data_IF_984737253404
#
_entry.id   IF_984737253404
#
_cell.length_a   1.000
_cell.length_b   1.000
_cell.length_c   1.000
_cell.angle_alpha   90.00
_cell.angle_beta   90.00
_cell.angle_gamma   90.00
#
_symmetry.space_group_name_H-M   'P 1'
#
loop_
_entity.id
_entity.type
_entity.pdbx_description
1 polymer ?
#
# COMPACT_ATOMS: atom_id res chain seq x y z
N UNK A 1 4.39 19.36 -1.22
CA UNK A 1 4.16 17.80 -1.74
C UNK A 1 5.63 16.97 -1.22
N UNK A 2 5.36 16.02 -0.61
CA UNK A 2 6.62 15.00 0.06
C UNK A 2 7.43 14.20 -1.06
N UNK A 3 8.72 14.72 -1.19
CA UNK A 3 9.54 13.90 -2.07
C UNK A 3 9.91 12.57 -1.70
N UNK A 4 9.70 11.95 -0.69
CA UNK A 4 10.00 10.67 0.17
C UNK A 4 9.49 10.09 0.78
N UNK A 5 8.86 8.91 1.37
CA UNK A 5 8.04 8.29 2.22
C UNK A 5 9.42 7.47 3.14
N UNK A 6 8.32 7.53 4.19
CA UNK A 6 9.47 7.14 5.58
C UNK A 6 8.95 5.81 5.86
N UNK A 7 9.59 4.57 5.78
CA UNK A 7 9.19 3.14 6.07
C UNK A 7 10.53 2.79 6.79
N UNK A 8 9.93 2.39 8.52
CA UNK A 8 10.26 1.72 9.29
C UNK A 8 11.08 0.45 8.58
N UNK A 9 12.51 0.03 8.96
CA UNK A 9 13.33 -1.26 8.86
C UNK A 9 12.56 -2.61 9.04
N UNK A 10 11.82 -2.48 10.21
CA UNK A 10 11.05 -3.33 10.89
C UNK A 10 10.12 -4.09 9.74
N UNK A 11 9.23 -3.34 8.69
CA UNK A 11 8.67 -3.21 7.40
C UNK A 11 8.71 -4.82 6.92
N UNK A 12 10.55 -5.13 6.91
CA UNK A 12 11.16 -6.38 6.11
C UNK A 12 10.78 -7.62 6.96
N UNK A 13 11.10 -7.16 8.37
CA UNK A 13 11.55 -8.14 9.70
C UNK A 13 9.71 -8.67 10.50
N UNK A 14 8.81 -7.92 9.99
CA UNK A 14 7.55 -8.01 10.48
C UNK A 14 7.05 -9.49 9.62
N UNK A 15 6.33 -10.32 11.52
CA UNK A 15 5.94 -11.74 10.25
C UNK A 15 4.41 -11.09 9.58
N UNK A 16 3.78 -10.41 9.94
CA UNK A 16 2.62 -10.21 9.20
C UNK A 16 2.63 -9.11 7.63
N UNK A 17 3.77 -9.12 7.80
CA UNK A 17 4.05 -8.08 6.08
C UNK A 17 4.75 -9.27 5.41
N UNK A 18 5.59 -10.23 6.36
CA UNK A 18 6.34 -11.21 5.46
C UNK A 18 5.23 -12.69 4.84
N UNK A 19 4.24 -12.61 5.53
CA UNK A 19 3.03 -13.41 5.69
C UNK A 19 2.35 -12.55 3.99
N UNK A 20 2.17 -12.02 3.48
CA UNK A 20 2.21 -10.94 2.39
C UNK A 20 2.56 -11.53 1.21
N UNK A 21 1.40 -11.42 0.34
CA UNK A 21 1.94 -12.12 -1.32
C UNK A 21 2.97 -10.81 -1.40
N UNK A 22 3.70 -10.63 -2.66
CA UNK A 22 4.23 -9.62 -3.14
C UNK A 22 3.30 -8.18 -3.48
N UNK A 23 2.27 -8.71 -4.62
CA UNK A 23 1.36 -8.00 -4.09
C UNK A 23 0.71 -6.90 -2.88
N UNK A 24 0.87 -7.93 -1.88
CA UNK A 24 0.44 -7.30 -0.57
C UNK A 24 1.61 -6.49 -0.15
N UNK A 25 2.39 -6.83 0.24
CA UNK A 25 4.00 -6.00 0.44
C UNK A 25 3.56 -4.88 -0.49
N UNK A 26 3.76 -4.99 -1.89
CA UNK A 26 3.87 -3.85 -2.48
C UNK A 26 2.66 -2.42 -2.27
N UNK A 27 1.61 -2.94 -2.44
CA UNK A 27 0.52 -2.12 -2.29
C UNK A 27 0.48 -1.73 -0.41
N UNK A 28 1.04 -2.29 0.58
CA UNK A 28 1.17 -1.97 2.20
C UNK A 28 2.35 -0.35 1.35
N UNK A 29 3.14 -0.83 1.15
CA UNK A 29 4.21 0.00 0.57
C UNK A 29 4.32 1.27 0.55
N UNK A 30 2.81 1.09 -0.73
CA UNK A 30 2.10 1.62 -1.17
C UNK A 30 1.49 2.91 -0.57
N UNK A 31 0.68 2.20 0.78
CA UNK A 31 -0.30 2.72 1.11
C UNK A 31 0.49 3.61 2.28
N UNK A 32 1.89 3.59 3.09
CA UNK A 32 2.66 3.95 3.80
C UNK A 32 3.53 5.02 2.66
N UNK A 33 3.89 5.48 1.60
CA UNK A 33 4.30 6.12 1.18
C UNK A 33 3.68 7.19 -0.01
N UNK A 34 1.84 6.86 -0.10
CA UNK A 34 1.15 7.31 -1.50
C UNK A 34 1.29 8.71 -1.05
N UNK A 35 1.59 9.09 -2.47
CA UNK A 35 1.62 11.17 -2.47
C UNK A 35 -0.13 11.17 -2.15
N UNK A 36 -1.30 10.73 -1.98
CA UNK A 36 -2.68 10.77 -1.24
C UNK A 36 -2.87 11.25 -0.50
N UNK A 37 -1.70 10.75 0.77
CA UNK A 37 -1.60 11.13 2.08
C UNK A 37 -1.55 12.25 2.13
N UNK A 38 -2.36 12.60 3.26
CA UNK A 38 -1.98 14.51 3.52
C UNK A 38 -0.76 14.25 4.87
N UNK A 39 -0.91 14.97 5.72
CA UNK A 39 0.20 15.46 6.90
C UNK A 39 0.17 14.15 8.01
N UNK A 40 -1.17 13.73 8.44
CA UNK A 40 -1.46 13.19 9.39
C UNK A 40 -1.68 11.39 8.69
N UNK A 41 -1.19 10.92 7.94
CA UNK A 41 -1.17 9.88 7.37
C UNK A 41 -2.49 9.31 6.75
N UNK A 42 -3.73 10.05 6.55
CA UNK A 42 -5.01 9.86 6.16
C UNK A 42 -4.79 10.18 4.67
N UNK A 43 -5.74 9.23 4.23
CA UNK A 43 -6.28 9.95 2.42
C UNK A 43 -7.60 9.21 2.17
N UNK A 44 -8.20 10.11 1.56
CA UNK A 44 -9.18 9.22 0.28
C UNK A 44 -9.20 8.72 -0.69
N UNK A 45 -9.03 7.56 -1.07
CA UNK A 45 -7.80 6.72 -2.16
C UNK A 45 -8.70 5.60 -2.99
N UNK A 46 -9.40 6.30 -3.93
CA UNK A 46 -10.12 5.29 -4.75
C UNK A 46 -9.33 4.60 -5.42
N UNK A 47 -9.66 3.42 -5.77
CA UNK A 47 -9.39 2.47 -6.64
C UNK A 47 -8.54 3.26 -7.70
N UNK A 48 -8.78 3.83 -8.56
CA UNK A 48 -8.26 4.45 -9.67
C UNK A 48 -7.10 4.88 -10.00
N UNK A 49 -6.86 5.69 -8.05
CA UNK A 49 -5.41 6.40 -8.34
C UNK A 49 -4.43 5.03 -7.61
N UNK A 50 -4.74 4.08 -7.30
CA UNK A 50 -3.61 2.60 -7.35
C UNK A 50 -3.66 1.68 -8.11
N UNK A 51 -4.89 2.24 -8.99
CA UNK A 51 -4.41 1.86 -10.89
C UNK A 51 -3.19 2.45 -11.39
N UNK A 52 -3.52 3.56 -11.34
CA UNK A 52 -2.74 4.80 -12.14
C UNK A 52 -1.06 4.31 -11.27
N UNK A 53 -1.26 4.57 -10.22
CA UNK A 53 0.07 4.71 -9.19
C UNK A 53 1.38 3.50 -9.57
N UNK A 54 0.66 2.21 -9.25
CA UNK A 54 1.21 1.06 -9.58
C UNK A 54 0.85 0.55 -11.03
N UNK A 55 -0.05 1.22 -11.67
CA UNK A 55 0.30 0.22 -13.02
C UNK A 55 -0.43 -0.91 -12.99
N UNK A 56 -1.21 -0.94 -12.18
CA UNK A 56 -2.08 -2.72 -12.09
C UNK A 56 -3.83 -2.23 -12.47
N UNK A 57 -3.86 -3.53 -13.05
CA UNK A 57 -5.11 -3.37 -13.22
C UNK A 57 -6.60 -3.57 -12.01
N UNK A 58 -7.79 -3.41 -12.49
CA UNK A 58 -8.79 -2.96 -10.68
C UNK A 58 -8.64 -4.23 -10.63
N UNK A 59 -8.80 -5.68 -10.72
CA UNK A 59 -9.03 -6.52 -10.34
C UNK A 59 -7.87 -6.99 -9.68
N UNK A 60 -6.54 -6.52 -10.01
CA UNK A 60 -5.39 -6.91 -9.66
C UNK A 60 -5.48 -5.97 -7.97
N UNK A 61 -5.45 -4.89 -8.07
CA UNK A 61 -5.78 -3.62 -6.95
C UNK A 61 -6.67 -4.15 -6.05
N UNK A 62 -8.00 -4.56 -6.62
CA UNK A 62 -9.19 -5.65 -5.34
C UNK A 62 -8.93 -6.84 -4.64
N UNK A 63 -8.05 -7.51 -5.30
CA UNK A 63 -7.10 -8.11 -4.68
C UNK A 63 -6.24 -8.11 -3.68
N UNK A 64 -5.76 -7.33 -3.76
CA UNK A 64 -4.56 -6.56 -3.43
C UNK A 64 -4.93 -6.23 -1.82
N UNK A 65 -6.19 -5.35 -1.87
CA UNK A 65 -7.14 -4.98 -0.99
C UNK A 65 -7.21 -5.77 0.24
N UNK A 66 -8.56 -6.73 -0.82
CA UNK A 66 -9.05 -7.87 0.36
C UNK A 66 -7.55 -8.66 0.67
N UNK A 67 -7.10 -8.77 0.29
CA UNK A 67 -5.69 -9.86 1.45
C UNK A 67 -4.82 -8.52 2.44
N UNK A 68 -4.66 -7.47 2.32
CA UNK A 68 -4.28 -6.34 3.01
C UNK A 68 -5.87 -6.46 4.23
N UNK A 69 -7.01 -6.18 4.05
CA UNK A 69 -8.07 -6.08 4.68
C UNK A 69 -8.51 -8.00 5.63
N UNK A 70 -7.86 -8.96 4.99
CA UNK A 70 -7.84 -9.91 5.50
C UNK A 70 -6.40 -10.40 7.19
N UNK A 71 -5.01 -9.95 6.80
CA UNK A 71 -4.43 -9.38 7.34
C UNK A 71 -3.77 -8.26 8.22
N UNK A 72 -4.58 -7.73 8.32
CA UNK A 72 -4.87 -6.68 9.12
C UNK A 72 -5.76 -6.04 9.83
#
# INVERSE_FOLDING_TARGET
MRDYGKVNSSFWTSESIRSLSDDGRMLSLYLLTSPHANMTGCFRLPDGYVCEDLQWDKNRVSEGFEELSRNG
#
